data_IF_985145201665
#
_entry.id   IF_985145201665
#
_cell.length_a   1.000
_cell.length_b   1.000
_cell.length_c   1.000
_cell.angle_alpha   90.00
_cell.angle_beta   90.00
_cell.angle_gamma   90.00
#
_symmetry.space_group_name_H-M   'P 1'
#
loop_
_entity.id
_entity.type
_entity.pdbx_description
1 polymer ?
#
# COMPACT_ATOMS: atom_id res chain seq x y z
N UNK A 1 18.39 -58.30 53.75
CA UNK A 1 19.10 -58.43 52.59
C UNK A 1 19.33 -57.54 51.24
N UNK A 2 20.31 -57.63 50.39
CA UNK A 2 20.41 -56.73 49.43
C UNK A 2 21.56 -58.02 48.28
N UNK A 3 22.38 -57.72 47.55
CA UNK A 3 21.71 -56.94 46.31
C UNK A 3 21.67 -58.01 45.14
N UNK A 4 21.29 -57.24 43.94
CA UNK A 4 21.69 -57.77 42.42
C UNK A 4 20.92 -58.12 41.48
N UNK A 5 20.42 -57.31 40.33
CA UNK A 5 20.90 -56.60 39.22
C UNK A 5 20.65 -57.79 38.03
N UNK A 6 20.26 -57.12 36.91
CA UNK A 6 20.41 -57.79 35.51
C UNK A 6 19.27 -58.26 34.77
N UNK A 7 19.39 -58.94 33.39
CA UNK A 7 19.84 -57.93 32.20
C UNK A 7 18.78 -57.47 30.83
N UNK A 8 19.13 -56.36 30.51
CA UNK A 8 19.00 -55.95 29.12
C UNK A 8 18.83 -56.61 27.82
N UNK A 9 18.27 -56.47 26.79
CA UNK A 9 18.60 -54.70 25.78
C UNK A 9 17.59 -55.02 24.44
N UNK A 10 17.13 -53.92 23.87
CA UNK A 10 17.57 -53.85 22.54
C UNK A 10 16.91 -52.01 22.49
N UNK A 11 18.03 -51.51 21.44
CA UNK A 11 18.68 -50.30 21.29
C UNK A 11 17.26 -49.91 20.60
N UNK A 12 17.20 -47.97 20.01
CA UNK A 12 18.21 -47.37 19.48
C UNK A 12 19.66 -46.57 19.39
N UNK A 13 20.45 -46.61 18.74
CA UNK A 13 21.82 -45.81 18.93
C UNK A 13 21.28 -44.47 18.26
N UNK A 14 22.12 -43.54 18.25
CA UNK A 14 22.87 -42.78 17.54
C UNK A 14 21.87 -41.17 16.73
N UNK A 15 22.31 -40.22 17.51
CA UNK A 15 22.85 -38.75 16.90
C UNK A 15 23.83 -39.07 16.31
N UNK A 16 23.82 -38.32 15.20
CA UNK A 16 24.94 -37.08 15.06
C UNK A 16 24.54 -36.25 13.71
N UNK A 17 24.50 -35.25 13.12
CA UNK A 17 25.03 -34.46 12.12
C UNK A 17 25.07 -34.30 10.77
N UNK A 18 24.35 -33.87 9.94
CA UNK A 18 25.22 -33.21 8.37
C UNK A 18 24.51 -32.11 7.97
N UNK A 19 25.21 -31.32 8.30
CA UNK A 19 25.30 -29.80 7.96
C UNK A 19 24.43 -29.61 6.59
N UNK A 20 24.14 -28.68 6.21
CA UNK A 20 24.57 -27.53 5.26
C UNK A 20 24.97 -26.47 5.02
N UNK A 21 26.16 -26.11 4.76
CA UNK A 21 27.02 -25.16 4.77
C UNK A 21 26.50 -24.62 3.62
N UNK A 22 26.55 -22.64 3.58
CA UNK A 22 27.51 -21.84 2.75
C UNK A 22 26.60 -21.95 1.19
N UNK A 23 26.39 -20.87 0.92
CA UNK A 23 26.81 -19.95 -0.37
C UNK A 23 27.66 -18.59 -0.13
N UNK A 24 28.71 -18.42 0.20
CA UNK A 24 29.00 -17.20 -0.12
C UNK A 24 30.20 -17.36 -1.24
N UNK A 25 30.64 -16.27 -2.34
CA UNK A 25 29.94 -14.81 -2.34
C UNK A 25 30.67 -14.65 -4.10
N UNK A 26 30.47 -13.51 -4.69
CA UNK A 26 31.46 -12.49 -5.33
C UNK A 26 32.35 -13.09 -6.60
N UNK A 27 31.51 -12.76 -7.69
CA UNK A 27 32.82 -13.57 -9.11
C UNK A 27 32.27 -12.31 -9.93
N UNK A 28 32.87 -10.71 -9.98
CA UNK A 28 32.44 -9.81 -11.30
C UNK A 28 32.99 -10.30 -12.32
N UNK A 29 32.19 -9.88 -13.31
CA UNK A 29 32.57 -9.37 -15.00
C UNK A 29 31.89 -8.14 -15.25
N UNK A 30 32.66 -6.87 -15.74
CA UNK A 30 31.70 -5.89 -16.10
C UNK A 30 32.08 -5.97 -17.89
N UNK A 31 31.10 -6.06 -17.74
CA UNK A 31 30.97 -5.62 -19.60
C UNK A 31 29.66 -4.18 -20.41
N UNK A 32 30.29 -3.60 -20.07
CA UNK A 32 30.00 -2.47 -21.49
C UNK A 32 31.08 -1.61 -21.85
N UNK A 33 31.54 -1.55 -23.35
CA UNK A 33 30.39 -0.92 -23.75
C UNK A 33 30.57 -1.46 -25.33
N UNK A 34 29.16 -0.68 -26.13
CA UNK A 34 29.31 -0.51 -27.24
C UNK A 34 27.65 -0.46 -27.74
N UNK A 35 27.66 1.26 -28.35
CA UNK A 35 27.94 2.08 -28.82
C UNK A 35 26.67 2.33 -29.96
N UNK A 36 26.70 3.36 -30.70
CA UNK A 36 25.80 3.94 -31.87
C UNK A 36 23.88 3.01 -31.51
N UNK A 37 23.12 4.23 -31.70
CA UNK A 37 23.41 5.39 -32.22
C UNK A 37 22.05 6.28 -31.91
N UNK A 38 22.22 7.37 -32.52
CA UNK A 38 21.92 9.40 -32.27
C UNK A 38 20.46 8.92 -32.53
N UNK A 39 19.65 9.85 -31.63
CA UNK A 39 18.51 11.01 -32.11
C UNK A 39 18.78 12.14 -31.44
N UNK A 40 19.51 13.36 -31.32
CA UNK A 40 19.45 14.24 -30.47
C UNK A 40 18.40 14.91 -31.30
N UNK A 41 17.49 15.44 -30.20
CA UNK A 41 16.40 16.53 -30.60
C UNK A 41 17.21 17.67 -31.06
N UNK A 42 16.92 18.30 -31.57
CA UNK A 42 16.36 19.62 -32.47
C UNK A 42 15.55 20.70 -32.07
N UNK A 43 15.34 21.34 -31.44
CA UNK A 43 14.67 22.18 -31.04
C UNK A 43 14.31 23.49 -32.44
N UNK A 44 12.81 23.79 -32.57
CA UNK A 44 12.63 24.74 -33.26
C UNK A 44 12.79 25.33 -34.33
N UNK A 45 11.92 26.45 -35.14
CA UNK A 45 10.34 26.87 -34.60
C UNK A 45 9.54 26.57 -35.94
N UNK A 46 8.27 26.72 -35.66
CA UNK A 46 7.10 27.04 -36.32
C UNK A 46 6.18 27.22 -35.54
N UNK A 47 5.77 29.11 -35.86
CA UNK A 47 4.71 30.00 -35.34
C UNK A 47 4.06 29.40 -36.09
N UNK A 48 2.63 28.62 -35.70
CA UNK A 48 1.55 29.03 -36.41
C UNK A 48 0.61 29.70 -35.72
N UNK A 49 -0.51 30.49 -35.39
CA UNK A 49 -1.18 30.76 -35.25
C UNK A 49 -2.43 29.64 -35.00
N UNK A 50 -2.81 29.15 -33.91
CA UNK A 50 -3.76 28.35 -33.62
C UNK A 50 -4.43 28.64 -32.52
N UNK A 51 -5.51 29.19 -32.59
CA UNK A 51 -6.83 29.64 -32.29
C UNK A 51 -7.46 28.52 -30.63
N UNK A 52 -6.83 29.30 -29.65
CA UNK A 52 -7.47 28.83 -28.78
C UNK A 52 -9.34 28.36 -28.82
N UNK A 53 -9.45 27.31 -28.73
CA UNK A 53 -10.94 26.92 -28.60
C UNK A 53 -11.72 27.54 -27.78
N UNK A 54 -12.11 28.54 -27.69
CA UNK A 54 -13.05 29.04 -26.71
C UNK A 54 -13.73 27.94 -26.04
N UNK A 55 -13.78 27.59 -24.93
CA UNK A 55 -14.52 26.65 -24.47
C UNK A 55 -15.87 26.86 -24.29
N UNK A 56 -16.65 26.48 -25.54
CA UNK A 56 -18.26 26.73 -25.40
C UNK A 56 -19.08 26.25 -24.26
N UNK A 57 -19.84 26.80 -24.22
CA UNK A 57 -20.65 26.44 -22.95
C UNK A 57 -22.25 26.14 -23.67
N UNK A 58 -21.95 25.11 -23.65
CA UNK A 58 -22.77 23.82 -24.22
C UNK A 58 -23.15 23.43 -23.30
N UNK A 59 -24.83 22.69 -23.48
CA UNK A 59 -25.55 22.30 -22.23
C UNK A 59 -24.62 21.42 -21.22
N UNK A 60 -25.23 22.01 -20.09
CA UNK A 60 -24.45 20.86 -18.81
C UNK A 60 -23.50 19.98 -19.10
N UNK A 61 -22.15 20.20 -19.08
CA UNK A 61 -20.63 19.22 -19.01
C UNK A 61 -20.83 18.25 -17.97
N UNK A 62 -21.04 16.65 -18.59
CA UNK A 62 -21.18 15.46 -17.83
C UNK A 62 -19.27 16.06 -17.68
N UNK A 63 -19.35 15.51 -16.43
CA UNK A 63 -17.51 15.73 -16.02
C UNK A 63 -16.52 14.78 -17.05
N UNK A 64 -15.51 14.63 -16.64
CA UNK A 64 -14.47 14.04 -17.39
C UNK A 64 -14.08 12.74 -16.45
N UNK A 65 -13.67 11.33 -16.89
CA UNK A 65 -13.10 10.93 -16.22
C UNK A 65 -11.74 11.50 -15.50
N UNK A 66 -10.61 11.32 -16.53
CA UNK A 66 -9.37 12.28 -15.93
C UNK A 66 -9.59 13.11 -14.64
N UNK A 67 -10.46 13.81 -14.72
CA UNK A 67 -10.82 14.94 -13.76
C UNK A 67 -11.32 14.10 -12.95
N UNK A 68 -12.45 13.45 -13.07
CA UNK A 68 -13.03 12.87 -11.37
C UNK A 68 -12.14 11.80 -10.77
N UNK A 69 -10.90 11.20 -11.78
CA UNK A 69 -9.65 10.70 -11.29
C UNK A 69 -8.93 11.23 -10.16
N UNK A 70 -8.57 12.48 -10.91
CA UNK A 70 -7.75 13.59 -10.53
C UNK A 70 -8.57 14.32 -8.84
N UNK A 71 -9.26 14.46 -8.63
CA UNK A 71 -10.44 14.55 -7.41
C UNK A 71 -10.06 13.30 -6.71
N UNK A 72 -10.54 12.16 -6.95
CA UNK A 72 -10.48 11.39 -6.04
C UNK A 72 -9.15 11.34 -5.61
N UNK A 73 -8.11 11.20 -6.30
CA UNK A 73 -6.27 10.84 -6.08
C UNK A 73 -6.00 11.58 -4.87
N UNK A 74 -6.53 12.90 -4.97
CA UNK A 74 -6.20 14.14 -3.96
C UNK A 74 -6.99 13.74 -2.59
N UNK A 75 -7.94 12.86 -2.90
CA UNK A 75 -8.83 12.87 -1.54
C UNK A 75 -7.98 11.87 -0.94
N UNK A 76 -7.77 10.42 -1.49
CA UNK A 76 -7.16 9.18 -1.13
C UNK A 76 -5.62 9.79 -0.77
N UNK A 77 -4.79 10.77 -0.99
CA UNK A 77 -3.61 11.41 -0.94
C UNK A 77 -3.60 11.82 0.58
N UNK A 78 -4.68 12.62 0.84
CA UNK A 78 -4.80 13.17 1.61
C UNK A 78 -4.83 12.86 3.09
N UNK A 79 -4.86 11.34 3.50
CA UNK A 79 -4.41 10.51 4.56
C UNK A 79 -3.11 10.80 4.98
N UNK A 80 -2.92 11.41 6.24
CA UNK A 80 -1.49 11.98 6.48
C UNK A 80 -0.61 10.77 7.40
N UNK A 81 -0.07 10.16 6.51
CA UNK A 81 0.86 9.07 7.13
C UNK A 81 2.10 9.47 7.62
N UNK A 82 2.73 10.37 6.98
CA UNK A 82 3.75 11.54 7.36
C UNK A 82 3.84 11.77 8.72
N UNK A 83 3.28 12.10 9.13
CA UNK A 83 3.10 12.83 10.88
C UNK A 83 2.98 11.06 11.65
N UNK A 84 3.69 10.22 11.03
CA UNK A 84 4.18 8.94 12.09
C UNK A 84 5.31 8.77 12.18
N UNK A 85 5.97 8.77 13.10
CA UNK A 85 7.77 8.95 13.09
C UNK A 85 7.84 7.82 13.20
N UNK A 86 7.43 6.50 13.69
CA UNK A 86 8.40 5.32 13.52
C UNK A 86 7.86 4.52 11.67
N UNK A 87 9.04 4.68 11.32
CA UNK A 87 9.05 3.93 9.91
C UNK A 87 8.66 3.05 9.16
N UNK A 88 8.50 1.59 10.26
CA UNK A 88 7.77 0.58 10.50
C UNK A 88 6.43 0.46 10.65
N UNK A 89 6.13 1.48 11.44
CA UNK A 89 4.89 1.63 11.75
C UNK A 89 4.19 2.41 10.72
N UNK A 90 5.10 3.13 9.86
CA UNK A 90 4.23 4.39 9.05
C UNK A 90 4.06 3.44 7.65
N UNK A 91 5.46 2.84 7.34
CA UNK A 91 5.52 2.00 5.56
C UNK A 91 4.64 1.38 5.73
N UNK A 92 4.06 0.35 7.15
CA UNK A 92 3.27 -0.72 7.34
C UNK A 92 1.73 -0.08 7.05
N UNK A 93 1.34 1.07 7.95
CA UNK A 93 0.11 1.43 7.55
C UNK A 93 -0.51 2.13 5.81
N UNK A 94 0.46 2.43 5.89
CA UNK A 94 0.76 3.52 4.25
C UNK A 94 0.50 2.45 3.62
N UNK A 95 0.97 1.08 3.25
CA UNK A 95 0.83 -0.12 2.42
C UNK A 95 -0.11 -0.73 2.30
N UNK A 96 -0.54 -1.00 3.79
CA UNK A 96 -1.93 -1.29 3.98
C UNK A 96 -3.09 -0.55 3.47
N UNK A 97 -2.90 0.80 3.66
CA UNK A 97 -3.93 1.32 3.22
C UNK A 97 -4.00 1.91 1.64
N UNK A 98 -2.94 1.91 1.06
CA UNK A 98 -2.70 1.87 -0.26
C UNK A 98 -3.37 0.28 -0.95
N UNK A 99 -3.14 -0.98 -0.30
CA UNK A 99 -3.67 -2.24 -1.19
C UNK A 99 -5.41 -2.63 -0.94
N UNK A 100 -5.74 -1.77 0.25
CA UNK A 100 -6.86 -2.53 0.70
C UNK A 100 -7.92 -1.07 0.40
N UNK A 101 -7.89 0.27 0.26
CA UNK A 101 -8.34 1.54 0.26
C UNK A 101 -7.85 2.32 -1.33
N UNK A 102 -7.12 2.23 -1.56
CA UNK A 102 -7.04 3.43 -2.27
C UNK A 102 -7.02 3.06 -3.97
N UNK A 103 -6.13 1.58 -4.02
CA UNK A 103 -6.17 1.07 -5.13
C UNK A 103 -7.27 0.32 -5.85
N UNK A 104 -8.31 0.09 -4.91
CA UNK A 104 -9.65 -0.52 -5.13
C UNK A 104 -10.68 0.74 -5.43
N UNK A 105 -10.63 1.37 -4.80
CA UNK A 105 -10.92 3.25 -5.10
C UNK A 105 -11.18 3.51 -6.39
N UNK A 106 -9.78 3.44 -6.48
CA UNK A 106 -9.41 4.02 -7.98
C UNK A 106 -9.40 3.23 -8.57
N UNK A 107 -9.56 2.00 -8.86
CA UNK A 107 -9.91 1.08 -9.70
C UNK A 107 -11.97 0.94 -10.15
N UNK A 108 -12.53 1.12 -9.35
CA UNK A 108 -14.11 1.38 -8.69
C UNK A 108 -14.44 2.88 -9.90
N UNK A 109 -13.80 3.59 -9.58
CA UNK A 109 -13.64 5.38 -9.96
C UNK A 109 -13.32 5.30 -11.11
N UNK A 110 -12.48 4.72 -12.15
CA UNK A 110 -11.92 4.66 -12.80
C UNK A 110 -12.89 5.06 -14.38
N UNK A 111 -13.76 4.21 -13.94
CA UNK A 111 -15.22 4.47 -15.09
C UNK A 111 -16.41 5.33 -14.63
N UNK A 112 -16.15 6.27 -13.81
CA UNK A 112 -16.98 7.42 -12.97
C UNK A 112 -16.59 8.78 -13.54
N UNK A 113 -17.59 9.52 -14.68
CA UNK A 113 -17.27 10.75 -15.53
C UNK A 113 -17.50 11.97 -14.41
N UNK A 114 -18.43 11.72 -13.81
CA UNK A 114 -18.86 13.09 -13.00
C UNK A 114 -18.86 12.45 -11.62
N UNK A 115 -17.57 13.14 -10.56
CA UNK A 115 -17.14 13.22 -9.16
C UNK A 115 -18.57 13.88 -8.78
N UNK A 116 -19.13 14.87 -9.11
CA UNK A 116 -20.59 15.63 -7.75
C UNK A 116 -21.17 13.91 -7.84
N UNK A 117 -21.49 13.27 -8.50
CA UNK A 117 -22.53 12.32 -8.13
C UNK A 117 -22.25 11.25 -6.80
N UNK A 118 -20.44 11.01 -6.75
CA UNK A 118 -20.09 10.51 -5.57
C UNK A 118 -19.23 10.96 -4.82
N UNK A 119 -19.29 12.57 -4.65
CA UNK A 119 -18.87 13.17 -3.71
C UNK A 119 -18.63 13.32 -2.34
N UNK A 120 -19.98 13.01 -2.32
CA UNK A 120 -20.70 12.66 -0.57
C UNK A 120 -20.25 11.55 0.20
N UNK A 121 -20.01 10.44 -0.79
CA UNK A 121 -19.05 9.20 0.04
C UNK A 121 -18.11 9.06 0.33
N UNK A 122 -17.02 10.39 0.02
CA UNK A 122 -15.84 10.56 0.20
C UNK A 122 -15.80 11.75 1.72
N UNK A 123 -16.97 11.65 2.07
CA UNK A 123 -16.94 12.89 3.15
C UNK A 123 -16.03 12.59 5.00
N UNK A 124 -16.30 11.14 5.03
CA UNK A 124 -15.77 10.30 6.35
C UNK A 124 -14.49 9.81 6.17
N UNK A 125 -13.91 9.35 4.67
CA UNK A 125 -12.91 8.65 4.43
C UNK A 125 -11.62 8.85 5.39
N UNK A 126 -11.39 10.51 5.23
CA UNK A 126 -10.46 10.79 5.95
C UNK A 126 -10.12 11.21 7.44
N UNK A 127 -11.69 11.07 8.03
CA UNK A 127 -11.62 11.17 9.64
C UNK A 127 -12.13 9.53 10.15
N UNK A 128 -11.96 8.47 9.20
CA UNK A 128 -12.08 7.00 9.60
C UNK A 128 -10.86 6.26 9.81
N UNK A 129 -9.87 6.68 8.74
CA UNK A 129 -8.47 6.55 8.59
C UNK A 129 -7.57 7.03 9.48
N UNK A 130 -8.16 7.96 9.57
CA UNK A 130 -7.40 8.99 10.99
C UNK A 130 -7.50 8.43 12.15
N UNK A 131 -8.25 7.96 12.33
CA UNK A 131 -9.08 7.49 13.89
C UNK A 131 -8.39 6.00 13.67
N UNK A 132 -8.09 5.12 13.28
CA UNK A 132 -7.68 3.92 12.80
C UNK A 132 -5.98 4.23 12.62
N UNK A 133 -5.68 4.75 12.07
CA UNK A 133 -4.50 5.24 12.14
C UNK A 133 -3.51 5.35 13.72
N UNK A 134 -4.72 6.97 14.66
CA UNK A 134 -4.60 6.80 15.82
C UNK A 134 -4.28 5.85 16.69
N UNK A 135 -5.67 4.95 16.61
CA UNK A 135 -5.73 3.75 17.40
C UNK A 135 -4.13 2.57 16.88
N UNK A 136 -3.77 2.39 15.78
CA UNK A 136 -1.79 1.56 16.02
C UNK A 136 -1.18 2.42 16.27
N UNK A 137 -0.84 3.76 16.50
CA UNK A 137 -0.06 4.39 17.51
C UNK A 137 0.10 4.25 18.72
N UNK A 138 -1.28 4.40 18.76
CA UNK A 138 -1.66 4.06 20.99
C UNK A 138 -1.01 2.88 21.11
N UNK A 139 -1.78 1.79 20.09
CA UNK A 139 -1.18 0.41 20.56
C UNK A 139 0.26 0.34 20.63
N UNK A 140 1.04 0.38 19.24
CA UNK A 140 2.27 0.50 19.07
C UNK A 140 3.20 0.74 19.66
N UNK A 141 2.99 2.31 20.53
CA UNK A 141 3.64 2.66 21.60
C UNK A 141 3.01 1.80 22.95
N UNK A 142 2.34 1.44 22.63
CA UNK A 142 2.12 0.20 24.47
C UNK A 142 3.05 -0.51 24.25
N UNK A 143 2.89 -1.12 23.01
CA UNK A 143 3.40 -2.57 22.62
C UNK A 143 5.61 -2.14 22.78
N UNK A 144 5.49 -1.33 22.67
CA UNK A 144 7.56 -0.60 22.61
C UNK A 144 7.56 -0.54 24.18
N UNK A 145 6.58 0.17 24.67
CA UNK A 145 6.75 0.40 26.13
C UNK A 145 7.36 -0.98 26.68
N UNK A 146 6.60 -2.34 26.52
CA UNK A 146 6.40 -3.52 26.46
C UNK A 146 7.70 -3.98 26.53
N UNK A 147 8.60 -3.59 25.77
CA UNK A 147 9.86 -4.44 25.43
C UNK A 147 10.01 -4.83 24.30
N UNK A 148 9.58 -4.64 23.36
CA UNK A 148 9.29 -5.23 21.86
C UNK A 148 9.97 -4.12 21.33
N UNK A 149 10.74 -4.68 19.75
CA UNK A 149 11.46 -4.22 19.26
C UNK A 149 10.18 -3.44 18.14
N UNK A 150 10.28 -2.79 17.19
CA UNK A 150 9.47 -1.90 15.99
C UNK A 150 8.87 -2.45 15.30
N UNK A 151 9.48 -3.87 14.50
CA UNK A 151 9.03 -4.94 14.04
C UNK A 151 8.08 -5.58 14.42
N UNK A 152 8.42 -6.17 15.69
CA UNK A 152 7.23 -7.37 16.28
C UNK A 152 6.16 -6.42 16.71
N UNK A 153 6.68 -5.08 16.84
CA UNK A 153 4.91 -4.39 17.60
C UNK A 153 4.18 -3.70 16.07
N UNK A 154 4.70 -3.56 15.06
CA UNK A 154 3.90 -3.52 13.68
C UNK A 154 3.05 -4.75 13.27
N UNK A 155 3.44 -5.75 13.55
CA UNK A 155 3.01 -7.09 13.25
C UNK A 155 1.38 -7.44 13.79
N UNK A 156 1.82 -7.04 15.36
CA UNK A 156 0.56 -7.20 16.27
C UNK A 156 -0.62 -5.76 15.17
N UNK A 157 0.36 -4.85 14.86
CA UNK A 157 -0.77 -3.77 14.54
C UNK A 157 -1.68 -3.75 12.65
N UNK A 158 -0.68 -4.68 12.30
CA UNK A 158 -1.48 -5.10 10.82
C UNK A 158 -3.00 -5.37 10.90
N UNK A 159 -2.77 -6.03 11.24
CA UNK A 159 -4.44 -7.47 11.18
C UNK A 159 -5.67 -6.12 11.24
N UNK A 160 -5.68 -5.89 12.80
CA UNK A 160 -6.29 -4.63 13.09
C UNK A 160 -6.62 -3.51 12.17
N UNK A 161 -5.70 -3.09 11.92
CA UNK A 161 -5.56 -1.75 11.28
C UNK A 161 -5.94 -2.37 9.59
N UNK A 162 -5.81 -3.44 9.49
CA UNK A 162 -6.52 -3.69 7.94
C UNK A 162 -7.53 -3.97 8.05
N UNK A 163 -8.05 -4.54 8.84
CA UNK A 163 -9.84 -5.26 8.97
C UNK A 163 -10.62 -3.69 9.45
N UNK A 164 -9.82 -2.58 9.75
CA UNK A 164 -10.29 -0.89 10.45
C UNK A 164 -10.74 -0.26 8.59
N UNK A 165 -9.68 -0.42 7.95
CA UNK A 165 -9.60 -0.13 6.78
C UNK A 165 -10.11 -0.60 5.16
N UNK A 166 -10.50 -2.23 5.67
CA UNK A 166 -11.33 -2.58 4.80
C UNK A 166 -12.48 -2.41 4.96
N UNK A 167 -13.32 -2.26 6.47
CA UNK A 167 -14.50 -1.95 6.57
C UNK A 167 -14.82 -0.43 5.84
N UNK A 168 -14.13 0.36 6.16
CA UNK A 168 -13.99 1.83 5.29
C UNK A 168 -14.03 1.41 3.89
N UNK A 169 -13.40 0.83 2.82
CA UNK A 169 -13.16 0.52 1.95
C UNK A 169 -14.64 -0.15 1.05
N UNK A 170 -15.07 -1.23 2.02
CA UNK A 170 -16.34 -1.63 1.67
C UNK A 170 -17.72 -0.65 1.73
N UNK A 171 -17.45 0.15 3.01
CA UNK A 171 -18.90 0.88 2.90
C UNK A 171 -18.14 1.97 1.83
N UNK A 172 -17.40 2.55 1.69
CA UNK A 172 -17.26 3.96 0.67
C UNK A 172 -17.50 2.95 -1.10
N UNK A 173 -16.71 1.96 -1.21
CA UNK A 173 -17.36 1.55 -2.50
C UNK A 173 -18.90 0.94 -2.67
N UNK A 174 -19.35 0.58 -1.44
CA UNK A 174 -20.78 0.39 -1.29
C UNK A 174 -21.63 1.61 -2.10
N UNK A 175 -21.34 2.85 -1.18
CA UNK A 175 -21.48 4.11 -1.06
C UNK A 175 -21.54 4.56 -2.84
N UNK A 176 -20.20 4.17 -3.43
CA UNK A 176 -20.10 4.91 -4.52
C UNK A 176 -21.09 3.52 -5.71
N UNK A 177 -20.71 2.59 -5.74
CA UNK A 177 -22.31 1.26 -6.66
C UNK A 177 -23.75 2.29 -6.26
N UNK A 178 -24.10 2.47 -5.21
CA UNK A 178 -25.46 3.07 -5.11
C UNK A 178 -25.60 3.66 -5.98
N UNK A 179 -24.58 5.00 -6.16
CA UNK A 179 -24.92 6.53 -6.59
C UNK A 179 -24.15 6.37 -8.42
N UNK A 180 -23.66 5.28 -8.59
CA UNK A 180 -23.20 4.73 -10.48
C UNK A 180 -25.00 5.01 -11.08
N UNK A 181 -25.44 5.52 -11.32
CA UNK A 181 -26.29 5.08 -12.41
C UNK A 181 -25.74 4.70 -13.27
N UNK A 182 -26.89 3.68 -13.98
CA UNK A 182 -26.53 2.82 -15.15
C UNK A 182 -26.92 3.56 -16.25
#
# INVERSE_FOLDING_TARGET
EKPTENPEPSSPSSQDDDQPKEPTEDGGESSKPDDADSEASTEKPSKKDGKVPSAGKGPSQKGSYAATYQEIVKILDSVDFKSIEDLHLQRMLENTYQARVRNPILEQTGQIADFGAIKSCFAKLTGEVKKLINAAKKQFKTCKTGGENSSGCTDQQENAFADGVINVATTLQGCISSKRKD
#
